data_IF_898854261961
#
_entry.id   IF_898854261961
#
_cell.length_a   1.000
_cell.length_b   1.000
_cell.length_c   1.000
_cell.angle_alpha   90.00
_cell.angle_beta   90.00
_cell.angle_gamma   90.00
#
_symmetry.space_group_name_H-M   'P 1'
#
loop_
_entity.id
_entity.type
_entity.pdbx_description
1 polymer ?
#
# COMPACT_ATOMS: atom_id res chain seq x y z
N UNK A 1 -45.29 -22.28 -31.07
CA UNK A 1 -44.35 -22.75 -30.16
C UNK A 1 -43.03 -22.65 -30.43
N UNK A 2 -42.13 -22.25 -30.21
CA UNK A 2 -40.63 -21.98 -30.45
C UNK A 2 -39.65 -21.63 -29.02
N UNK A 3 -39.28 -23.06 -29.10
CA UNK A 3 -38.00 -22.91 -27.81
C UNK A 3 -36.31 -22.51 -28.49
N UNK A 4 -36.34 -21.17 -27.58
CA UNK A 4 -35.07 -20.99 -27.59
C UNK A 4 -34.13 -21.53 -26.71
N UNK A 5 -32.77 -21.80 -27.18
CA UNK A 5 -31.50 -23.16 -26.52
C UNK A 5 -31.18 -21.99 -25.48
N UNK A 6 -30.97 -21.93 -24.21
CA UNK A 6 -29.55 -21.60 -23.25
C UNK A 6 -28.26 -22.16 -23.45
N UNK A 7 -27.43 -21.16 -23.71
CA UNK A 7 -25.36 -21.17 -23.88
C UNK A 7 -25.03 -21.18 -22.68
N UNK A 8 -24.76 -21.92 -22.00
CA UNK A 8 -24.15 -21.95 -20.42
C UNK A 8 -22.80 -21.75 -20.88
N UNK A 9 -21.79 -20.42 -20.66
CA UNK A 9 -20.48 -20.46 -21.27
C UNK A 9 -19.51 -20.73 -19.23
N UNK A 10 -19.05 -21.95 -19.74
CA UNK A 10 -17.92 -22.29 -18.06
C UNK A 10 -17.14 -21.97 -18.80
N UNK A 11 -16.18 -21.36 -17.91
CA UNK A 11 -14.97 -20.55 -17.81
C UNK A 11 -14.21 -21.14 -16.84
N UNK A 12 -12.85 -22.21 -17.19
CA UNK A 12 -12.03 -22.96 -15.95
C UNK A 12 -10.74 -22.64 -16.09
N UNK A 13 -10.90 -21.95 -14.54
CA UNK A 13 -9.67 -21.47 -14.57
C UNK A 13 -8.70 -22.04 -13.48
N UNK A 14 -7.32 -23.01 -14.28
CA UNK A 14 -6.69 -23.35 -13.20
C UNK A 14 -5.56 -22.67 -12.10
N UNK A 15 -5.02 -23.21 -11.28
CA UNK A 15 -4.10 -22.48 -10.70
C UNK A 15 -2.40 -22.72 -10.96
N UNK A 16 -1.77 -21.72 -11.25
CA UNK A 16 -0.47 -21.21 -11.49
C UNK A 16 0.20 -21.70 -10.44
N UNK A 17 1.07 -22.68 -9.98
CA UNK A 17 1.77 -22.71 -8.94
C UNK A 17 3.11 -22.13 -9.42
N UNK A 18 3.75 -20.71 -8.22
CA UNK A 18 4.92 -20.40 -8.67
C UNK A 18 5.74 -21.03 -7.79
N UNK A 19 7.05 -21.55 -8.01
CA UNK A 19 7.79 -22.02 -7.49
C UNK A 19 8.97 -21.21 -7.55
N UNK A 20 9.17 -19.89 -6.32
CA UNK A 20 10.03 -19.22 -6.35
C UNK A 20 11.54 -19.88 -6.06
N UNK A 21 12.58 -19.25 -6.50
CA UNK A 21 13.82 -19.05 -6.40
C UNK A 21 14.07 -19.34 -4.28
N UNK A 22 15.09 -20.25 -3.80
CA UNK A 22 15.64 -20.40 -2.48
C UNK A 22 16.83 -19.66 -2.76
N UNK A 23 17.07 -18.36 -2.36
CA UNK A 23 18.15 -17.85 -2.04
C UNK A 23 18.86 -18.39 -0.85
N UNK A 24 20.06 -18.74 -0.88
CA UNK A 24 20.86 -18.69 -0.01
C UNK A 24 21.67 -18.19 0.77
N UNK A 25 21.54 -18.46 1.59
CA UNK A 25 22.22 -18.08 2.98
C UNK A 25 23.23 -17.51 3.10
N UNK A 26 23.20 -15.95 3.51
CA UNK A 26 24.61 -15.44 3.85
C UNK A 26 24.38 -14.61 5.22
N UNK A 27 25.45 -14.44 6.57
CA UNK A 27 25.30 -13.91 7.38
C UNK A 27 24.71 -12.70 7.74
N UNK A 28 23.96 -12.06 6.82
CA UNK A 28 23.75 -10.71 6.47
C UNK A 28 22.38 -10.75 7.33
N UNK A 29 22.86 -9.51 9.11
CA UNK A 29 21.77 -9.56 9.49
C UNK A 29 20.31 -8.74 8.95
N UNK A 30 19.79 -9.93 8.40
CA UNK A 30 18.32 -9.72 7.75
C UNK A 30 17.64 -9.34 9.38
N UNK A 31 17.11 -7.93 9.29
CA UNK A 31 16.33 -7.01 9.91
C UNK A 31 15.44 -7.25 9.96
N UNK A 32 14.30 -8.70 10.40
CA UNK A 32 13.31 -8.86 10.65
C UNK A 32 12.04 -7.87 10.60
N UNK A 33 11.46 -7.65 9.77
CA UNK A 33 10.71 -6.38 10.02
C UNK A 33 9.79 -6.23 10.79
N UNK A 34 9.62 -7.14 11.65
CA UNK A 34 8.88 -7.03 12.67
C UNK A 34 9.65 -7.10 13.97
N UNK A 35 10.60 -6.51 14.12
CA UNK A 35 11.68 -6.41 14.97
C UNK A 35 12.27 -4.86 15.34
N UNK A 36 10.92 -4.23 14.24
CA UNK A 36 11.59 -3.01 13.95
C UNK A 36 10.86 -2.12 14.85
N UNK A 37 11.39 -0.71 16.10
CA UNK A 37 10.63 -0.50 17.23
C UNK A 37 9.32 0.27 15.96
N UNK A 38 8.11 0.08 16.81
CA UNK A 38 7.21 0.89 15.78
C UNK A 38 6.27 -0.03 14.76
N UNK A 39 6.98 -0.80 14.45
CA UNK A 39 6.31 -2.11 13.42
C UNK A 39 5.56 -2.71 14.24
N UNK A 40 4.52 -2.04 14.84
CA UNK A 40 2.73 -2.84 15.30
C UNK A 40 2.72 -3.29 13.96
N UNK A 41 2.56 -4.93 13.65
CA UNK A 41 1.68 -5.62 12.88
C UNK A 41 0.81 -4.50 11.54
N UNK A 42 1.04 -3.82 10.87
CA UNK A 42 0.64 -2.69 10.18
C UNK A 42 -1.10 -3.19 10.33
N UNK A 43 -2.47 -2.81 10.69
CA UNK A 43 -3.34 -2.78 11.14
C UNK A 43 -3.83 -3.04 9.47
N UNK A 44 -4.54 -4.36 9.14
CA UNK A 44 -4.40 -4.67 7.47
C UNK A 44 -5.26 -3.60 7.08
N UNK A 45 -4.79 -3.13 5.80
CA UNK A 45 -5.62 -2.37 4.67
C UNK A 45 -6.94 -2.40 5.21
N UNK A 46 -7.36 -1.32 5.64
CA UNK A 46 -9.39 -1.33 6.10
C UNK A 46 -9.68 -0.88 4.44
N UNK A 47 -11.04 -1.54 4.58
CA UNK A 47 -11.57 -1.62 3.44
C UNK A 47 -12.57 0.24 3.71
N UNK A 48 -12.06 1.07 2.70
CA UNK A 48 -12.77 2.29 2.14
C UNK A 48 -14.23 2.84 2.53
N UNK A 49 -14.67 1.73 1.79
CA UNK A 49 -16.12 1.60 1.84
C UNK A 49 -17.55 0.45 3.24
N UNK A 50 -16.37 0.68 4.18
CA UNK A 50 -17.19 -0.31 4.65
C UNK A 50 -17.50 0.66 6.09
N UNK A 51 -17.12 1.72 6.51
CA UNK A 51 -17.71 2.81 7.43
C UNK A 51 -18.46 3.68 6.85
N UNK A 52 -18.79 3.85 5.67
CA UNK A 52 -19.61 4.70 4.36
C UNK A 52 -20.91 4.43 4.04
N UNK A 53 -21.48 5.26 3.96
CA UNK A 53 -22.89 5.72 4.34
C UNK A 53 -23.75 4.23 3.40
N UNK A 54 -22.81 4.08 2.15
CA UNK A 54 -23.90 2.82 1.25
C UNK A 54 -22.88 1.50 1.99
N UNK A 55 -22.06 1.82 2.59
CA UNK A 55 -21.47 0.27 2.55
C UNK A 55 -20.45 -0.46 1.64
N UNK A 56 -19.60 -1.86 2.48
CA UNK A 56 -18.81 -2.24 1.56
C UNK A 56 -20.08 -3.50 0.53
N UNK A 57 -19.73 -3.20 -1.02
CA UNK A 57 -21.08 -4.17 -1.72
C UNK A 57 -20.30 -5.62 -1.78
N UNK A 58 -19.06 -5.84 -1.25
CA UNK A 58 -18.23 -7.23 -1.59
C UNK A 58 -18.41 -7.97 -0.46
N UNK A 59 -18.84 -7.56 0.43
CA UNK A 59 -19.29 -8.33 1.90
C UNK A 59 -17.87 -9.15 2.57
N UNK A 60 -17.94 -10.37 2.70
CA UNK A 60 -16.52 -10.94 3.05
C UNK A 60 -15.95 -11.46 2.13
N UNK A 61 -16.23 -10.64 1.15
CA UNK A 61 -15.10 -11.31 -0.49
C UNK A 61 -14.07 -10.29 -0.81
N UNK A 62 -14.24 -9.13 -0.02
CA UNK A 62 -13.59 -7.83 0.14
C UNK A 62 -12.11 -8.15 0.64
N UNK A 63 -11.17 -8.05 -0.23
CA UNK A 63 -10.03 -8.20 -0.15
C UNK A 63 -9.29 -6.78 0.88
N UNK A 64 -10.26 -6.10 1.73
CA UNK A 64 -9.83 -5.06 2.14
C UNK A 64 -10.44 -5.58 3.79
N UNK A 65 -10.19 -5.34 4.72
CA UNK A 65 -10.53 -5.40 6.38
C UNK A 65 -11.48 -4.87 6.54
N UNK A 66 -12.49 -5.40 7.48
CA UNK A 66 -13.79 -4.49 7.78
C UNK A 66 -13.39 -4.32 9.31
N UNK A 67 -12.25 -4.21 10.20
CA UNK A 67 -12.81 -4.23 11.20
C UNK A 67 -13.22 -2.36 11.84
N UNK A 68 -13.40 -2.35 12.85
CA UNK A 68 -14.05 -1.38 13.46
C UNK A 68 -12.90 -0.73 13.89
N UNK A 69 -11.89 0.38 13.30
CA UNK A 69 -11.35 1.30 14.05
C UNK A 69 -11.68 1.70 15.30
N UNK A 70 -10.75 1.64 16.41
CA UNK A 70 -11.38 2.92 17.66
C UNK A 70 -11.33 3.89 16.52
N UNK A 71 -12.72 4.78 17.16
CA UNK A 71 -12.84 5.89 17.12
C UNK A 71 -12.07 6.61 17.07
N UNK A 72 -10.99 6.61 17.61
CA UNK A 72 -9.73 7.95 17.99
C UNK A 72 -8.60 7.71 16.67
N UNK A 73 -8.49 6.41 15.91
CA UNK A 73 -7.31 6.40 14.93
C UNK A 73 -8.81 6.52 13.43
N UNK A 74 -9.42 6.79 13.61
CA UNK A 74 -10.85 6.63 12.55
C UNK A 74 -10.54 8.43 11.76
N UNK A 75 -10.18 9.07 12.86
CA UNK A 75 -8.96 11.17 12.22
C UNK A 75 -7.90 10.95 11.40
N UNK A 76 -7.53 9.64 11.76
CA UNK A 76 -6.03 9.75 11.47
C UNK A 76 -5.91 8.82 10.34
N UNK A 77 -6.73 8.34 9.71
CA UNK A 77 -7.40 7.23 8.46
C UNK A 77 -6.89 8.83 7.32
N UNK A 78 -5.95 7.92 6.36
CA UNK A 78 -5.42 8.40 5.16
C UNK A 78 -6.84 9.01 3.97
N UNK A 79 -6.84 10.15 4.71
CA UNK A 79 -7.55 10.86 4.01
C UNK A 79 -6.86 10.88 2.77
N UNK A 80 -7.39 10.78 1.34
CA UNK A 80 -6.42 11.17 0.22
C UNK A 80 -6.33 12.53 0.01
N UNK A 81 -5.06 13.69 0.15
CA UNK A 81 -5.19 15.42 0.43
C UNK A 81 -5.78 15.13 -1.31
N UNK A 82 -6.39 16.79 -0.59
CA UNK A 82 -7.13 17.36 -2.25
C UNK A 82 -6.08 17.76 -3.01
N UNK A 83 -6.43 17.71 -4.29
CA UNK A 83 -5.70 18.24 -5.60
C UNK A 83 -4.56 19.11 -5.09
N UNK A 84 -5.25 20.54 -4.54
CA UNK A 84 -4.12 21.61 -4.61
C UNK A 84 -3.53 21.07 -2.88
N UNK A 85 -4.10 20.71 -2.16
CA UNK A 85 -3.56 20.26 -0.84
C UNK A 85 -1.75 19.35 -1.47
N UNK A 86 -2.16 18.50 -2.28
CA UNK A 86 -0.68 17.54 -2.89
C UNK A 86 0.02 18.37 -3.82
N UNK A 87 -0.63 19.18 -4.50
CA UNK A 87 0.30 20.14 -5.11
C UNK A 87 1.16 21.04 -4.27
N UNK A 88 0.72 22.05 -3.30
CA UNK A 88 1.68 22.66 -2.22
C UNK A 88 2.69 21.23 -1.77
N UNK A 89 1.80 20.31 -0.88
CA UNK A 89 2.76 19.54 -0.39
C UNK A 89 4.66 19.31 -1.14
N UNK A 90 3.83 18.84 -2.97
CA UNK A 90 4.65 18.63 -3.94
C UNK A 90 6.03 19.80 -4.07
N UNK A 91 5.28 21.26 -4.10
CA UNK A 91 6.18 22.27 -4.51
C UNK A 91 6.86 22.21 -2.53
N UNK A 92 6.55 22.29 -1.71
CA UNK A 92 7.28 21.89 -0.60
C UNK A 92 8.76 21.06 -0.37
N UNK A 93 8.24 20.08 -0.71
CA UNK A 93 9.28 18.50 -0.48
C UNK A 93 10.26 18.84 -1.75
N UNK A 94 10.02 19.54 -2.97
CA UNK A 94 11.32 20.16 -3.73
C UNK A 94 11.93 20.96 -3.42
N UNK A 95 11.44 22.34 -2.83
CA UNK A 95 12.23 22.97 -2.22
C UNK A 95 13.02 22.84 -1.23
N UNK A 96 12.71 21.58 -0.60
CA UNK A 96 13.41 21.09 0.75
C UNK A 96 14.24 20.67 0.08
N UNK A 97 14.07 19.52 -0.68
CA UNK A 97 15.53 18.72 -1.59
C UNK A 97 16.20 19.29 -2.17
N UNK A 98 15.92 20.98 -2.70
CA UNK A 98 17.03 21.12 -3.46
C UNK A 98 17.68 22.56 -2.23
N UNK A 99 17.01 22.40 -1.06
CA UNK A 99 17.96 23.25 0.26
C UNK A 99 19.42 22.66 0.48
N UNK A 100 18.85 20.39 0.87
CA UNK A 100 19.76 19.78 0.82
C UNK A 100 20.75 19.39 0.21
N UNK A 101 20.42 19.93 -1.32
CA UNK A 101 21.66 19.13 -2.53
C UNK A 101 22.43 20.63 -2.70
N UNK A 102 21.42 21.66 -2.18
CA UNK A 102 22.59 22.32 -2.06
C UNK A 102 23.67 22.81 -0.87
N UNK A 103 23.24 22.64 0.00
CA UNK A 103 24.15 22.32 1.41
C UNK A 103 24.99 21.00 1.19
N UNK A 104 25.22 20.36 0.53
CA UNK A 104 25.92 19.16 0.36
C UNK A 104 26.85 19.36 -0.59
N UNK A 105 27.73 20.90 -0.89
CA UNK A 105 28.64 20.99 -2.14
C UNK A 105 29.76 20.31 -1.47
N UNK A 106 30.52 19.35 -2.90
CA UNK A 106 31.49 18.73 -2.52
C UNK A 106 32.18 18.92 -1.31
N UNK A 107 32.81 19.11 -0.54
CA UNK A 107 33.98 18.97 -0.03
C UNK A 107 34.66 18.48 -0.79
N UNK A 108 35.49 19.06 -2.10
CA UNK A 108 36.97 18.86 -2.25
C UNK A 108 37.61 17.81 -1.55
N UNK A 109 37.61 16.50 -1.91
CA UNK A 109 38.55 15.42 -1.61
C UNK A 109 39.95 16.45 -2.48
N UNK A 110 40.61 17.48 -2.52
CA UNK A 110 41.58 17.52 -2.58
C UNK A 110 42.65 16.91 -1.35
N UNK A 111 42.59 15.20 -1.94
CA UNK A 111 43.21 15.02 -1.60
C UNK A 111 44.74 14.60 -2.32
N UNK A 112 45.88 15.48 -2.54
CA UNK A 112 46.90 15.35 -2.95
C UNK A 112 47.59 14.07 -3.90
#
# INVERSE_FOLDING_TARGET
MATDPSQSATVSSGPRASSGPSASSGPGQDLRLEDIPGYSRLPCNQCLFWTSPCGCRKGDRCVFCHHAVAQEQAHLSNRRPRKNQRDQMKSFIKELVEHLNAEQEPQEVAEK
#
